data_IF_480708065501
#
_entry.id   IF_480708065501
#
_cell.length_a   1.000
_cell.length_b   1.000
_cell.length_c   1.000
_cell.angle_alpha   90.00
_cell.angle_beta   90.00
_cell.angle_gamma   90.00
#
_symmetry.space_group_name_H-M   'P 1'
#
loop_
_entity.id
_entity.type
_entity.pdbx_description
1 polymer ?
#
# COMPACT_ATOMS: atom_id res chain seq x y z
N UNK A 1 -40.30 51.34 25.11
CA UNK A 1 -40.21 50.52 24.61
C UNK A 1 -38.70 51.21 23.65
N UNK A 2 -36.97 50.46 24.05
CA UNK A 2 -36.22 50.86 24.12
C UNK A 2 -35.43 50.29 22.47
N UNK A 3 -36.29 51.18 21.81
CA UNK A 3 -35.41 50.98 20.39
C UNK A 3 -33.66 50.39 20.18
N UNK A 4 -33.82 49.35 19.90
CA UNK A 4 -32.59 49.00 19.35
C UNK A 4 -31.84 49.67 18.12
N UNK A 5 -30.91 50.34 18.49
CA UNK A 5 -29.89 51.23 17.96
C UNK A 5 -29.09 50.29 17.17
N UNK A 6 -29.78 50.49 16.03
CA UNK A 6 -28.60 49.41 14.43
C UNK A 6 -27.35 49.82 14.87
N UNK A 7 -26.29 49.17 15.24
CA UNK A 7 -24.89 49.18 14.85
C UNK A 7 -24.84 49.65 13.36
N UNK A 8 -24.57 50.92 13.54
CA UNK A 8 -23.80 51.58 12.14
C UNK A 8 -22.76 50.55 11.16
N UNK A 9 -23.56 49.80 10.60
CA UNK A 9 -23.07 48.97 9.50
C UNK A 9 -22.64 49.76 8.31
N UNK A 10 -23.06 50.33 7.80
CA UNK A 10 -22.81 50.73 6.47
C UNK A 10 -22.21 52.55 6.50
N UNK A 11 -20.51 52.38 6.14
CA UNK A 11 -20.02 53.89 6.18
C UNK A 11 -20.52 55.11 5.58
N UNK A 12 -21.21 54.89 4.68
CA UNK A 12 -22.14 55.68 3.89
C UNK A 12 -23.20 56.57 4.97
N UNK A 13 -23.88 55.44 6.00
CA UNK A 13 -24.67 56.28 7.15
C UNK A 13 -23.53 57.27 7.80
N UNK A 14 -22.58 56.74 8.15
CA UNK A 14 -21.35 57.00 8.88
C UNK A 14 -21.32 58.34 8.51
N UNK A 15 -20.64 58.50 7.15
CA UNK A 15 -20.62 60.43 6.24
C UNK A 15 -22.08 61.05 6.58
N UNK A 16 -22.73 60.16 6.12
CA UNK A 16 -24.16 61.25 6.09
C UNK A 16 -24.78 61.59 7.89
N UNK A 17 -24.39 61.26 9.17
CA UNK A 17 -24.32 61.48 10.61
C UNK A 17 -23.11 62.87 10.70
N UNK A 18 -22.03 62.36 10.04
CA UNK A 18 -21.02 63.68 10.53
C UNK A 18 -21.43 64.79 9.50
N UNK A 19 -22.00 64.75 8.09
CA UNK A 19 -22.65 65.54 7.39
C UNK A 19 -23.24 66.50 7.72
N UNK A 20 -24.62 65.82 8.93
CA UNK A 20 -25.89 66.62 9.49
C UNK A 20 -25.10 67.50 10.65
N UNK A 21 -24.27 66.53 11.42
CA UNK A 21 -23.78 67.31 12.88
C UNK A 21 -22.98 68.38 12.52
N UNK A 22 -21.76 68.75 11.10
CA UNK A 22 -21.23 69.42 10.85
C UNK A 22 -21.99 70.55 10.55
N UNK A 23 -23.12 70.41 9.39
CA UNK A 23 -24.24 71.61 9.18
C UNK A 23 -24.72 72.21 10.30
N UNK A 24 -25.25 71.11 11.44
CA UNK A 24 -26.12 71.87 12.69
C UNK A 24 -25.13 72.75 13.21
N UNK A 25 -23.57 72.31 13.77
CA UNK A 25 -22.42 72.73 14.37
C UNK A 25 -22.25 74.29 13.63
N UNK A 26 -21.74 73.94 12.57
CA UNK A 26 -21.50 75.32 11.79
C UNK A 26 -23.11 76.54 11.48
N UNK A 27 -24.08 75.85 11.41
CA UNK A 27 -25.03 76.88 11.57
C UNK A 27 -25.03 78.01 13.06
N UNK A 28 -24.70 77.00 14.04
CA UNK A 28 -25.03 77.74 15.17
C UNK A 28 -23.76 78.50 15.39
N UNK A 29 -22.22 78.12 15.11
CA UNK A 29 -21.19 78.71 15.10
C UNK A 29 -21.33 80.09 14.32
N UNK A 30 -21.70 79.67 13.02
CA UNK A 30 -22.03 81.30 11.90
C UNK A 30 -21.83 82.21 12.45
N UNK A 31 -23.14 82.94 13.45
CA UNK A 31 -23.48 84.52 13.74
C UNK A 31 -22.62 84.28 15.00
N UNK A 32 -21.97 83.36 15.59
CA UNK A 32 -20.99 84.30 16.44
C UNK A 32 -19.49 85.03 15.82
N UNK A 33 -19.20 84.39 14.83
CA UNK A 33 -18.18 84.92 13.94
C UNK A 33 -17.98 86.21 13.34
N UNK A 34 -16.75 87.29 13.81
CA UNK A 34 -16.76 88.10 12.73
C UNK A 34 -16.62 88.20 11.45
N UNK A 35 -17.21 89.04 11.04
CA UNK A 35 -17.63 89.30 9.62
C UNK A 35 -16.29 88.32 8.48
N UNK A 36 -15.15 89.11 9.29
CA UNK A 36 -13.85 88.85 8.54
C UNK A 36 -13.32 87.40 8.06
N UNK A 37 -13.81 86.14 9.62
CA UNK A 37 -13.90 85.40 9.17
C UNK A 37 -14.86 84.30 9.01
N UNK A 38 -16.04 84.76 9.00
CA UNK A 38 -17.33 84.17 8.63
C UNK A 38 -17.16 83.75 7.40
N UNK A 39 -16.38 84.36 6.21
CA UNK A 39 -16.50 83.91 4.68
C UNK A 39 -15.25 82.35 4.38
N UNK A 40 -14.52 82.74 5.92
CA UNK A 40 -13.28 81.73 5.42
C UNK A 40 -13.83 80.28 5.86
N UNK A 41 -14.88 80.63 6.95
CA UNK A 41 -15.28 79.31 7.84
C UNK A 41 -16.50 79.10 6.65
N UNK A 42 -17.54 79.35 6.27
CA UNK A 42 -18.18 79.11 4.93
C UNK A 42 -17.25 78.18 4.20
N UNK A 43 -16.36 78.58 3.46
CA UNK A 43 -16.18 77.94 2.38
C UNK A 43 -15.54 76.39 3.10
N UNK A 44 -14.28 76.75 4.65
CA UNK A 44 -14.10 75.66 5.07
C UNK A 44 -15.66 74.57 5.31
N UNK A 45 -16.89 75.19 5.39
CA UNK A 45 -17.99 73.78 5.66
C UNK A 45 -18.15 73.37 5.09
N UNK A 46 -18.14 74.13 3.63
CA UNK A 46 -18.44 73.38 1.97
C UNK A 46 -17.69 72.17 1.54
N UNK A 47 -16.15 72.90 2.07
CA UNK A 47 -15.04 71.93 1.02
C UNK A 47 -14.87 70.41 1.84
N UNK A 48 -14.82 70.76 3.61
CA UNK A 48 -14.21 70.18 4.41
C UNK A 48 -15.01 68.58 3.90
N UNK A 49 -16.34 68.91 4.60
CA UNK A 49 -17.44 67.32 4.37
C UNK A 49 -17.46 66.93 3.03
N UNK A 50 -17.18 67.88 1.39
CA UNK A 50 -17.08 67.79 0.07
C UNK A 50 -15.72 66.48 0.17
N UNK A 51 -14.55 67.24 0.55
CA UNK A 51 -13.15 66.48 0.77
C UNK A 51 -13.44 65.13 1.30
N UNK A 52 -14.24 64.91 2.58
CA UNK A 52 -14.12 63.81 3.12
C UNK A 52 -15.35 63.10 2.14
N UNK A 53 -15.90 63.79 1.68
CA UNK A 53 -16.98 62.25 0.75
C UNK A 53 -16.47 62.06 -0.41
N UNK A 54 -15.64 62.34 -1.13
CA UNK A 54 -14.36 62.20 -2.12
C UNK A 54 -13.63 61.47 -1.87
N UNK A 55 -12.85 61.92 -0.52
CA UNK A 55 -11.55 60.52 0.06
C UNK A 55 -12.46 59.42 0.50
N UNK A 56 -13.18 59.52 0.83
CA UNK A 56 -14.18 58.12 1.38
C UNK A 56 -14.16 57.02 0.15
N UNK A 57 -15.29 57.85 -1.16
CA UNK A 57 -15.02 57.16 -2.45
C UNK A 57 -13.58 56.71 -2.90
N UNK A 58 -13.06 57.53 -2.98
CA UNK A 58 -11.40 57.22 -3.20
C UNK A 58 -11.02 56.04 -2.68
N UNK A 59 -11.00 56.23 -1.36
CA UNK A 59 -10.72 54.84 -0.28
C UNK A 59 -11.57 53.79 -0.46
N UNK A 60 -12.43 53.52 -0.96
CA UNK A 60 -13.37 52.95 -1.26
C UNK A 60 -13.24 51.99 -2.84
N UNK A 61 -12.78 52.95 -3.54
CA UNK A 61 -12.12 52.43 -5.28
C UNK A 61 -11.20 51.79 -4.90
N UNK A 62 -10.16 52.53 -4.32
CA UNK A 62 -8.96 51.31 -4.22
C UNK A 62 -8.98 50.22 -3.11
N UNK A 63 -10.00 50.31 -2.18
CA UNK A 63 -9.42 48.65 -1.19
C UNK A 63 -11.57 48.84 -0.68
N UNK A 64 -12.02 48.58 -1.92
CA UNK A 64 -13.71 48.10 -1.61
C UNK A 64 -14.00 46.80 -0.96
N UNK A 65 -12.47 45.69 -0.12
CA UNK A 65 -12.68 44.64 0.50
C UNK A 65 -13.03 44.95 2.06
N UNK A 66 -12.30 46.00 2.71
CA UNK A 66 -12.70 46.32 3.90
C UNK A 66 -13.79 46.86 4.94
N UNK A 67 -14.79 46.80 4.13
CA UNK A 67 -15.86 47.26 4.44
C UNK A 67 -17.52 46.61 4.73
N UNK A 68 -17.13 45.44 3.98
CA UNK A 68 -18.21 44.09 4.42
C UNK A 68 -17.50 42.89 4.76
N UNK A 69 -18.08 42.73 5.96
CA UNK A 69 -17.89 41.83 6.68
C UNK A 69 -18.66 40.42 5.77
N UNK A 70 -18.29 39.28 5.91
CA UNK A 70 -18.84 37.84 5.21
C UNK A 70 -20.19 37.83 5.69
N UNK A 71 -20.56 38.19 6.57
CA UNK A 71 -22.15 38.21 7.36
C UNK A 71 -22.85 38.83 6.90
N UNK A 72 -22.20 40.01 5.62
CA UNK A 72 -23.26 41.26 5.22
C UNK A 72 -23.72 41.13 3.42
N UNK A 73 -23.06 39.51 2.92
CA UNK A 73 -23.49 39.12 1.93
C UNK A 73 -24.89 38.10 1.84
N UNK A 74 -25.42 38.14 1.19
CA UNK A 74 -27.02 37.46 1.05
C UNK A 74 -27.20 36.41 0.56
N UNK A 75 -25.97 35.90 -0.18
CA UNK A 75 -25.30 35.03 -0.66
C UNK A 75 -23.91 34.45 -0.38
N UNK A 76 -23.37 33.62 0.29
CA UNK A 76 -22.23 32.91 0.72
C UNK A 76 -21.05 32.53 -0.14
N UNK A 77 -21.99 31.68 -1.49
CA UNK A 77 -21.42 31.75 -2.72
C UNK A 77 -20.81 32.78 -3.02
N UNK A 78 -21.70 33.87 -3.15
CA UNK A 78 -21.10 34.95 -4.16
C UNK A 78 -19.36 35.49 -3.67
N UNK A 79 -19.13 35.62 -1.84
CA UNK A 79 -18.23 35.69 -1.22
C UNK A 79 -16.78 34.90 -1.88
N UNK A 80 -17.47 33.70 -1.65
CA UNK A 80 -16.49 33.17 -1.94
C UNK A 80 -15.59 32.85 -3.44
N UNK A 81 -16.56 33.15 -4.45
CA UNK A 81 -16.09 33.37 -5.78
C UNK A 81 -15.29 35.18 -5.92
N UNK A 82 -15.05 36.16 -5.25
CA UNK A 82 -14.57 37.66 -5.08
C UNK A 82 -13.19 37.13 -4.68
N UNK A 83 -13.27 36.49 -3.12
CA UNK A 83 -12.60 35.59 -2.49
C UNK A 83 -10.94 35.03 -3.33
N UNK A 84 -12.19 33.99 -3.54
CA UNK A 84 -10.91 32.73 -4.58
C UNK A 84 -10.64 33.14 -5.98
N UNK A 85 -11.18 34.10 -6.43
CA UNK A 85 -10.74 34.15 -7.94
C UNK A 85 -9.40 34.91 -7.51
N UNK A 86 -9.19 35.96 -6.44
CA UNK A 86 -7.87 37.03 -6.36
C UNK A 86 -6.83 36.19 -5.53
N UNK A 87 -7.17 34.95 -4.84
CA UNK A 87 -6.07 34.39 -4.30
C UNK A 87 -5.53 33.81 -5.35
N UNK A 88 -5.81 33.15 -6.86
CA UNK A 88 -5.60 32.93 -7.87
C UNK A 88 -4.13 33.83 -8.51
N UNK A 89 -5.15 34.75 -8.73
CA UNK A 89 -4.36 36.31 -9.23
C UNK A 89 -3.30 36.41 -8.38
N UNK A 90 -3.53 36.80 -7.07
CA UNK A 90 -2.09 37.11 -6.14
C UNK A 90 -1.53 36.10 -6.06
N UNK A 91 -1.51 34.84 -6.01
CA UNK A 91 -0.88 33.43 -6.03
C UNK A 91 0.72 33.96 -7.09
N UNK A 92 0.68 34.68 -7.72
CA UNK A 92 1.54 34.59 -9.14
C UNK A 92 2.58 35.41 -8.49
N UNK A 93 2.49 36.28 -7.49
CA UNK A 93 3.64 37.14 -6.64
C UNK A 93 3.20 36.85 -5.14
N UNK A 94 4.65 36.01 -4.62
CA UNK A 94 4.87 36.22 -3.47
C UNK A 94 4.57 34.24 -2.57
N UNK A 95 4.94 33.62 -3.18
CA UNK A 95 5.16 32.36 -2.68
C UNK A 95 6.05 31.44 -3.12
N UNK A 96 7.41 31.83 -3.14
CA UNK A 96 8.76 30.69 -3.56
C UNK A 96 9.03 29.83 -2.39
N UNK A 97 8.06 29.21 -2.19
CA UNK A 97 8.43 27.78 -1.75
C UNK A 97 8.96 27.52 -2.92
N UNK A 98 10.22 26.98 -2.74
CA UNK A 98 10.97 26.70 -4.90
C UNK A 98 10.34 25.86 -5.06
N UNK A 99 9.25 25.63 -6.17
CA UNK A 99 8.88 24.11 -6.88
C UNK A 99 9.55 22.87 -6.61
N UNK A 100 10.97 23.18 -6.79
CA UNK A 100 11.70 22.03 -6.06
C UNK A 100 11.71 21.36 -5.02
N UNK A 101 11.51 22.31 -4.14
CA UNK A 101 11.16 21.33 -2.29
C UNK A 101 9.82 20.87 -2.25
N UNK A 102 8.75 21.51 -2.85
CA UNK A 102 7.41 20.79 -2.71
C UNK A 102 7.43 19.89 -3.43
N UNK A 103 8.58 19.71 -5.07
CA UNK A 103 8.83 18.43 -5.48
C UNK A 103 9.49 17.08 -4.88
N UNK A 104 10.10 17.71 -3.90
CA UNK A 104 11.25 17.06 -3.38
C UNK A 104 10.55 16.23 -2.38
N UNK A 105 9.30 17.03 -1.28
CA UNK A 105 8.58 16.15 -0.37
C UNK A 105 7.53 15.56 -1.25
N UNK A 106 6.84 15.70 -2.04
CA UNK A 106 6.11 14.65 -2.54
C UNK A 106 6.78 13.61 -3.14
N UNK A 107 7.51 13.83 -3.77
CA UNK A 107 8.48 12.77 -4.69
C UNK A 107 9.06 11.86 -3.40
N UNK A 108 9.67 12.20 -2.15
CA UNK A 108 10.00 11.17 -1.18
C UNK A 108 8.71 10.24 -0.53
N UNK A 109 7.39 11.09 -0.16
CA UNK A 109 6.21 10.48 0.20
C UNK A 109 5.87 9.34 -1.07
N UNK A 110 5.77 9.83 -2.17
CA UNK A 110 5.47 8.67 -3.61
C UNK A 110 6.77 7.48 -2.83
N UNK A 111 7.82 7.74 -3.11
CA UNK A 111 9.27 6.59 -2.60
C UNK A 111 8.83 5.71 -2.13
N UNK A 112 8.61 6.44 -0.68
CA UNK A 112 8.24 5.58 0.25
C UNK A 112 6.89 4.63 0.78
N UNK A 113 6.14 5.50 -0.25
CA UNK A 113 5.02 4.62 -0.30
C UNK A 113 5.26 3.51 -1.39
N UNK A 114 5.88 3.70 -2.97
CA UNK A 114 6.58 2.88 -3.61
C UNK A 114 7.26 1.87 -2.86
N UNK A 115 7.97 1.94 -1.91
CA UNK A 115 8.40 1.00 -1.51
C UNK A 115 7.82 -0.04 -0.37
N UNK A 116 6.87 1.08 0.51
CA UNK A 116 5.95 -0.06 0.92
C UNK A 116 4.78 -1.29 0.28
N UNK A 117 4.38 -0.70 -0.79
CA UNK A 117 3.79 -1.36 -1.64
C UNK A 117 4.56 -2.38 -2.01
N UNK A 118 5.61 -2.29 -2.55
CA UNK A 118 7.03 -3.11 -2.96
C UNK A 118 6.83 -4.35 -2.27
N UNK A 119 6.63 -3.86 -0.60
CA UNK A 119 6.80 -4.92 0.48
C UNK A 119 5.77 -5.83 0.26
N UNK A 120 4.91 -4.83 0.75
CA UNK A 120 3.05 -5.42 0.57
C UNK A 120 3.04 -6.71 -0.51
N UNK A 121 3.16 -6.29 -1.51
CA UNK A 121 3.27 -6.95 -2.98
C UNK A 121 4.14 -8.43 -2.92
N UNK A 122 5.26 -8.32 -2.08
CA UNK A 122 6.38 -9.05 -1.73
C UNK A 122 5.22 -10.00 -0.71
N UNK A 123 4.76 -9.78 0.84
CA UNK A 123 3.94 -10.23 1.49
C UNK A 123 3.18 -11.03 0.52
N UNK A 124 2.23 -10.54 -0.45
CA UNK A 124 0.97 -11.29 -0.52
C UNK A 124 1.32 -11.97 -1.50
N UNK A 125 2.66 -12.20 -2.29
CA UNK A 125 2.96 -13.39 -3.13
C UNK A 125 3.37 -14.35 -2.05
N UNK A 126 3.98 -13.94 -0.68
CA UNK A 126 5.00 -15.39 0.07
C UNK A 126 3.90 -15.71 0.40
N UNK A 127 2.11 -15.01 1.13
CA UNK A 127 1.01 -15.56 1.62
C UNK A 127 0.75 -16.50 0.66
N UNK A 128 0.48 -16.19 -0.65
CA UNK A 128 0.05 -17.37 -1.77
C UNK A 128 0.47 -18.12 -2.01
N UNK A 129 1.95 -17.86 -2.01
CA UNK A 129 2.98 -19.14 -2.27
C UNK A 129 2.67 -20.28 -0.91
N UNK A 130 2.90 -19.80 0.37
CA UNK A 130 2.53 -20.30 1.40
C UNK A 130 1.53 -21.06 1.70
N UNK A 131 -0.11 -20.54 1.12
CA UNK A 131 -1.26 -20.95 0.96
C UNK A 131 -1.22 -22.15 -0.48
N UNK A 132 -0.88 -21.88 -1.02
CA UNK A 132 -0.49 -23.19 -2.03
C UNK A 132 0.25 -24.13 -1.69
N UNK A 133 1.10 -24.20 -1.57
CA UNK A 133 2.08 -25.14 -0.37
C UNK A 133 1.61 -25.99 0.71
N UNK A 134 0.68 -24.77 1.44
CA UNK A 134 -0.34 -25.76 2.21
C UNK A 134 -1.70 -26.96 1.54
N UNK A 135 -1.94 -26.91 0.64
CA UNK A 135 -2.77 -27.73 0.13
C UNK A 135 -1.92 -29.17 -0.34
N UNK A 136 -0.56 -28.99 -0.24
CA UNK A 136 -0.57 -30.63 -0.38
C UNK A 136 0.30 -30.86 1.00
N UNK A 137 0.51 -32.34 0.93
CA UNK A 137 1.27 -33.02 2.12
C UNK A 137 2.31 -33.32 2.00
N UNK A 138 3.45 -32.95 3.00
CA UNK A 138 4.69 -33.51 2.80
C UNK A 138 4.94 -34.43 4.24
N UNK A 139 5.56 -35.56 3.63
CA UNK A 139 6.04 -36.98 4.91
C UNK A 139 7.49 -36.56 5.00
N UNK A 140 7.89 -36.80 6.05
CA UNK A 140 9.44 -37.47 6.13
C UNK A 140 9.48 -38.42 7.27
N UNK A 141 10.44 -39.23 6.62
CA UNK A 141 10.87 -40.64 7.76
C UNK A 141 12.15 -39.93 9.04
N UNK A 142 11.25 -40.38 9.99
CA UNK A 142 12.13 -39.96 11.51
C UNK A 142 12.94 -40.28 11.34
N UNK A 143 14.20 -39.53 10.50
CA UNK A 143 15.79 -39.65 10.30
C UNK A 143 16.52 -39.25 11.37
N UNK A 144 17.71 -39.38 11.83
CA UNK A 144 18.52 -38.72 13.36
C UNK A 144 18.80 -37.13 13.06
N UNK A 145 18.84 -36.78 11.64
CA UNK A 145 19.01 -35.03 11.45
C UNK A 145 17.68 -34.60 11.14
N UNK A 146 16.33 -35.35 11.11
CA UNK A 146 15.15 -34.54 10.42
C UNK A 146 14.48 -33.81 11.08
N UNK A 147 14.59 -32.91 12.09
CA UNK A 147 14.49 -31.96 12.80
C UNK A 147 15.19 -30.07 12.23
N UNK A 148 16.48 -30.46 12.05
CA UNK A 148 17.15 -29.75 11.10
C UNK A 148 16.87 -29.65 9.71
N UNK A 149 16.37 -30.39 8.90
CA UNK A 149 15.61 -30.28 7.84
C UNK A 149 14.34 -29.53 7.94
N UNK A 150 13.55 -30.27 8.79
CA UNK A 150 12.20 -29.58 8.75
C UNK A 150 12.27 -28.10 9.65
N UNK A 151 13.19 -27.80 10.17
CA UNK A 151 13.25 -26.27 10.69
C UNK A 151 13.58 -25.25 9.17
N UNK A 152 14.59 -25.64 8.46
CA UNK A 152 14.92 -25.40 6.98
C UNK A 152 14.35 -24.96 6.28
N UNK A 153 13.22 -26.25 6.18
CA UNK A 153 12.18 -26.24 5.24
C UNK A 153 10.99 -25.54 5.19
N UNK A 154 10.68 -24.96 7.20
CA UNK A 154 9.77 -24.70 7.40
C UNK A 154 10.13 -22.86 7.18
N UNK A 155 11.51 -22.64 7.48
CA UNK A 155 11.63 -21.28 6.65
C UNK A 155 10.83 -21.17 4.96
N UNK A 156 11.51 -22.02 4.39
CA UNK A 156 11.04 -22.05 2.93
C UNK A 156 9.44 -22.26 3.10
N UNK A 157 8.79 -22.16 3.83
CA UNK A 157 7.21 -22.77 4.02
C UNK A 157 6.64 -23.62 3.66
N UNK A 158 7.55 -24.45 3.87
CA UNK A 158 7.00 -26.00 3.75
C UNK A 158 6.77 -26.72 5.43
N UNK A 159 6.04 -27.52 5.33
CA UNK A 159 4.98 -27.60 6.73
C UNK A 159 5.06 -29.49 6.59
N UNK A 160 6.39 -30.04 7.20
CA UNK A 160 6.55 -31.85 7.54
C UNK A 160 5.98 -31.98 8.33
N UNK A 161 5.47 -33.29 8.05
CA UNK A 161 5.01 -34.53 9.08
C UNK A 161 5.94 -35.08 9.39
N UNK A 162 6.49 -35.40 10.44
CA UNK A 162 7.36 -36.68 10.91
C UNK A 162 6.91 -37.97 10.89
N UNK A 163 6.87 -38.95 9.67
CA UNK A 163 6.42 -40.17 10.27
C UNK A 163 7.75 -40.96 10.95
N UNK A 164 7.12 -41.13 12.45
CA UNK A 164 7.42 -41.97 13.11
C UNK A 164 7.25 -43.48 13.31
N UNK A 165 5.94 -44.03 12.69
CA UNK A 165 5.99 -45.59 12.50
C UNK A 165 4.80 -46.06 12.35
N UNK A 166 3.95 -47.24 12.49
CA UNK A 166 2.35 -47.36 12.43
C UNK A 166 1.54 -47.66 13.93
N UNK A 167 2.59 -47.66 14.44
CA UNK A 167 2.66 -48.30 16.04
C UNK A 167 2.93 -47.90 16.87
N UNK A 168 2.50 -46.53 17.23
CA UNK A 168 2.95 -45.72 18.55
C UNK A 168 4.36 -45.21 19.30
N UNK A 169 5.73 -46.16 18.56
CA UNK A 169 6.60 -46.03 19.05
C UNK A 169 7.34 -45.05 18.48
N UNK A 170 8.49 -44.10 18.41
CA UNK A 170 9.44 -43.65 17.63
C UNK A 170 10.23 -44.10 17.26
N UNK A 171 9.75 -44.86 16.28
CA UNK A 171 11.40 -45.36 15.69
C UNK A 171 12.12 -44.22 14.70
N UNK A 172 13.39 -44.45 15.00
CA UNK A 172 14.88 -43.60 14.03
C UNK A 172 14.46 -44.58 13.11
N UNK A 173 14.41 -44.27 11.86
CA UNK A 173 14.80 -45.07 10.59
C UNK A 173 16.41 -44.71 9.90
N UNK A 174 16.95 -45.80 9.53
CA UNK A 174 18.24 -45.26 9.10
C UNK A 174 18.30 -44.79 7.87
N UNK A 175 19.14 -44.39 7.14
CA UNK A 175 19.71 -44.12 5.65
C UNK A 175 19.45 -45.00 4.87
N UNK A 176 19.98 -46.19 5.09
CA UNK A 176 19.62 -47.50 4.04
C UNK A 176 17.89 -48.06 4.09
N UNK A 177 17.02 -47.84 5.03
CA UNK A 177 15.54 -48.05 4.79
C UNK A 177 14.65 -47.41 4.28
N UNK A 178 15.38 -45.82 4.18
CA UNK A 178 14.80 -44.70 3.78
C UNK A 178 15.18 -43.97 2.38
N UNK A 179 15.55 -44.55 1.44
CA UNK A 179 16.64 -44.11 0.69
C UNK A 179 15.69 -43.81 -0.82
N UNK A 180 13.84 -43.75 -0.60
CA UNK A 180 13.17 -43.18 -1.59
C UNK A 180 12.37 -42.00 -1.61
N UNK A 181 11.95 -41.11 -2.46
CA UNK A 181 10.77 -40.28 -2.86
C UNK A 181 10.21 -40.74 -3.57
N UNK A 182 8.48 -40.53 -2.79
CA UNK A 182 7.55 -40.68 -3.50
C UNK A 182 6.77 -39.76 -3.72
N UNK A 183 7.21 -39.39 -5.05
CA UNK A 183 6.57 -38.05 -5.55
C UNK A 183 4.87 -38.21 -5.98
N UNK A 184 3.95 -37.55 -5.22
CA UNK A 184 2.27 -37.55 -5.95
C UNK A 184 2.16 -36.78 -7.41
N UNK A 185 1.55 -37.33 -8.57
CA UNK A 185 1.29 -36.86 -9.44
C UNK A 185 0.75 -35.16 -9.94
N UNK A 186 0.37 -34.79 -9.06
CA UNK A 186 -0.75 -33.83 -8.35
C UNK A 186 0.49 -32.75 -8.12
N UNK A 187 1.46 -32.78 -7.46
CA UNK A 187 2.65 -32.13 -7.02
C UNK A 187 2.99 -31.30 -8.05
N UNK A 188 2.89 -29.87 -7.88
CA UNK A 188 3.37 -28.78 -9.33
C UNK A 188 5.36 -28.55 -9.24
N UNK A 189 5.21 -28.70 -10.78
CA UNK A 189 6.43 -28.49 -10.96
C UNK A 189 7.68 -28.01 -10.02
N UNK A 190 7.13 -26.07 -9.65
CA UNK A 190 8.14 -25.90 -8.61
C UNK A 190 8.15 -26.56 -7.73
N UNK A 191 7.08 -26.88 -6.73
CA UNK A 191 7.40 -27.75 -5.77
C UNK A 191 8.25 -29.10 -5.60
N UNK A 192 7.86 -30.03 -6.63
CA UNK A 192 8.61 -30.97 -7.10
C UNK A 192 10.16 -30.58 -7.15
N UNK A 193 10.78 -29.76 -8.17
CA UNK A 193 12.09 -29.57 -8.05
C UNK A 193 12.24 -29.11 -6.90
N UNK A 194 12.00 -27.67 -5.96
CA UNK A 194 12.82 -27.37 -4.84
C UNK A 194 12.77 -28.39 -3.65
N UNK A 195 11.97 -29.49 -3.61
CA UNK A 195 11.73 -30.59 -2.96
C UNK A 195 13.09 -31.64 -2.74
N UNK A 196 12.89 -31.74 -4.31
CA UNK A 196 14.09 -33.14 -4.54
C UNK A 196 15.40 -32.71 -4.50
N UNK A 197 15.79 -31.33 -4.94
CA UNK A 197 17.11 -30.60 -4.76
C UNK A 197 17.47 -30.37 -3.42
N UNK A 198 16.48 -29.68 -2.34
CA UNK A 198 16.78 -29.96 -1.33
C UNK A 198 16.67 -31.19 -0.43
N UNK A 199 15.98 -32.11 -0.95
CA UNK A 199 16.70 -33.49 -0.32
C UNK A 199 17.78 -33.90 -0.77
N UNK A 200 17.68 -33.81 -2.03
CA UNK A 200 19.43 -34.29 -2.24
C UNK A 200 20.54 -33.52 -1.72
N UNK A 201 20.63 -32.35 -1.91
CA UNK A 201 21.29 -32.10 -0.94
C UNK A 201 21.56 -32.03 0.54
N UNK A 202 20.07 -32.14 1.43
CA UNK A 202 20.67 -32.82 2.72
C UNK A 202 20.89 -34.19 2.82
N UNK A 203 19.95 -34.66 2.40
CA UNK A 203 20.12 -36.13 2.38
C UNK A 203 20.91 -37.56 1.21
N UNK A 204 22.09 -36.88 0.77
CA UNK A 204 22.64 -37.48 -0.33
C UNK A 204 22.14 -39.19 -0.18
N UNK A 205 22.08 -39.86 0.71
CA UNK A 205 21.39 -41.50 0.36
C UNK A 205 20.51 -41.45 -0.10
N UNK A 206 19.44 -40.50 -0.53
CA UNK A 206 18.54 -40.87 -1.28
C UNK A 206 18.60 -41.07 -2.62
N UNK A 207 18.23 -42.11 -3.07
CA UNK A 207 19.13 -42.94 -4.47
C UNK A 207 17.46 -42.85 -5.44
N UNK A 208 16.57 -42.44 -4.96
CA UNK A 208 15.21 -43.38 -5.70
C UNK A 208 14.12 -42.78 -5.71
N UNK A 209 13.33 -42.18 -7.09
CA UNK A 209 11.94 -41.54 -6.88
C UNK A 209 10.99 -42.28 -7.85
N UNK A 210 10.22 -42.35 -7.12
CA UNK A 210 8.65 -42.89 -7.79
C UNK A 210 7.72 -41.78 -8.25
N UNK A 211 7.42 -41.37 -8.79
CA UNK A 211 5.93 -40.82 -9.37
C UNK A 211 4.54 -41.92 -8.85
N UNK A 212 3.61 -41.57 -7.98
CA UNK A 212 2.77 -42.20 -7.38
C UNK A 212 0.98 -41.60 -8.55
N UNK A 213 0.48 -42.61 -8.91
CA UNK A 213 0.20 -42.58 -9.95
C UNK A 213 0.83 -43.18 -11.55
N UNK A 214 1.86 -43.70 -11.06
CA UNK A 214 2.53 -44.24 -12.45
C UNK A 214 2.54 -46.01 -12.10
N UNK A 215 1.47 -46.04 -10.89
CA UNK A 215 1.30 -47.85 -10.94
C UNK A 215 1.14 -48.69 -11.97
N UNK A 216 0.88 -49.98 -12.49
CA UNK A 216 0.28 -51.21 -12.81
C UNK A 216 -1.08 -51.01 -12.88
N UNK A 217 -1.85 -50.38 -11.78
CA UNK A 217 -3.22 -50.19 -11.55
C UNK A 217 -3.67 -48.52 -11.11
N UNK A 218 -3.63 -47.59 -11.96
CA UNK A 218 -3.91 -46.51 -11.15
C UNK A 218 -5.18 -46.33 -11.04
N UNK A 219 -6.35 -47.02 -10.83
CA UNK A 219 -7.18 -46.45 -9.94
C UNK A 219 -7.22 -47.81 -8.83
N UNK A 220 -5.85 -48.37 -8.26
CA UNK A 220 -5.35 -48.86 -6.80
C UNK A 220 -5.33 -48.29 -6.23
N UNK A 221 -4.80 -47.05 -6.55
CA UNK A 221 -4.30 -45.84 -5.38
C UNK A 221 -4.95 -44.34 -5.04
N UNK A 222 -5.10 -44.59 -3.58
CA UNK A 222 -6.09 -43.35 -3.55
C UNK A 222 -6.10 -42.19 -3.71
N UNK A 223 -6.59 -41.21 -4.29
CA UNK A 223 -6.57 -39.58 -4.70
C UNK A 223 -5.83 -38.85 -4.06
N UNK A 224 -5.77 -39.03 -2.40
CA UNK A 224 -5.10 -38.18 -1.86
C UNK A 224 -3.39 -38.45 -1.73
N UNK A 225 -3.19 -39.89 -2.16
CA UNK A 225 -1.87 -40.13 -2.29
C UNK A 225 -0.88 -39.13 -3.66
N UNK A 226 -1.70 -38.34 -4.15
CA UNK A 226 -1.34 -38.09 -5.70
C UNK A 226 -0.54 -36.36 -5.10
N UNK A 227 -1.39 -36.10 -4.31
CA UNK A 227 -0.99 -34.50 -4.03
C UNK A 227 -0.06 -34.66 -2.35
N UNK A 228 0.36 -35.60 -2.32
CA UNK A 228 1.81 -36.22 -0.97
C UNK A 228 3.14 -36.28 -1.57
N UNK A 229 4.17 -35.42 -1.11
CA UNK A 229 5.49 -36.25 -1.34
C UNK A 229 5.89 -36.72 -0.10
N UNK A 230 6.08 -38.19 0.02
CA UNK A 230 7.15 -38.86 1.10
C UNK A 230 8.46 -39.53 0.73
N UNK A 231 9.63 -38.48 1.68
CA UNK A 231 10.59 -38.54 1.89
C UNK A 231 11.04 -39.50 2.92
N UNK A 232 12.00 -40.72 1.90
CA UNK A 232 12.44 -41.82 2.87
C UNK A 232 11.52 -43.20 2.86
N UNK A 233 10.79 -43.00 1.99
CA UNK A 233 9.45 -43.94 1.73
C UNK A 233 10.66 -45.26 1.60
N UNK A 234 10.09 -46.09 1.53
CA UNK A 234 11.05 -47.87 1.83
C UNK A 234 12.03 -48.48 0.50
N UNK A 235 13.07 -48.57 1.19
CA UNK A 235 14.09 -48.79 0.19
C UNK A 235 13.96 -50.36 -0.94
N UNK A 236 13.28 -51.12 0.08
CA UNK A 236 12.49 -52.28 -0.18
C UNK A 236 11.89 -52.07 -1.11
N UNK A 237 10.90 -51.52 -1.21
CA UNK A 237 9.84 -51.58 -1.61
C UNK A 237 10.31 -50.56 -2.97
N UNK A 238 11.25 -49.84 -3.15
CA UNK A 238 11.50 -49.04 -4.53
C UNK A 238 12.32 -50.39 -5.23
N UNK A 239 13.31 -50.90 -4.49
CA UNK A 239 14.07 -51.91 -5.24
C UNK A 239 12.62 -52.82 -5.87
N UNK A 240 12.48 -53.80 -5.12
CA UNK A 240 11.53 -55.06 -5.33
C UNK A 240 10.49 -55.18 -5.67
N UNK A 241 9.39 -53.88 -5.43
CA UNK A 241 8.15 -54.14 -6.19
C UNK A 241 8.27 -53.07 -7.18
N UNK A 242 8.84 -52.12 -7.10
CA UNK A 242 8.81 -50.78 -8.13
C UNK A 242 9.97 -51.22 -9.09
N UNK A 243 11.44 -51.77 -8.65
CA UNK A 243 12.17 -52.29 -9.95
C UNK A 243 12.96 -51.16 -10.31
N UNK A 244 13.04 -49.75 -9.40
CA UNK A 244 13.49 -48.75 -10.34
C UNK A 244 15.34 -48.72 -9.71
N UNK A 245 15.90 -48.26 -10.78
CA UNK A 245 17.06 -47.85 -11.04
C UNK A 245 17.70 -46.62 -9.84
N UNK A 246 18.93 -46.73 -9.39
CA UNK A 246 19.66 -45.86 -8.86
C UNK A 246 19.50 -44.05 -9.61
N UNK A 247 19.19 -43.14 -9.05
CA UNK A 247 19.99 -41.27 -9.81
C UNK A 247 20.95 -41.68 -9.21
N UNK A 248 21.66 -40.92 -10.72
CA UNK A 248 23.05 -40.48 -10.30
C UNK A 248 23.04 -39.27 -10.51
N UNK A 249 24.05 -37.88 -9.87
CA UNK A 249 24.16 -36.46 -9.73
C UNK A 249 23.84 -35.90 -10.87
N UNK A 250 24.15 -36.81 -12.69
CA UNK A 250 23.52 -36.04 -13.79
C UNK A 250 22.21 -36.30 -13.88
N UNK A 251 21.06 -37.18 -13.14
CA UNK A 251 19.70 -36.85 -13.26
C UNK A 251 19.14 -35.21 -11.87
N UNK A 252 19.89 -35.29 -11.15
CA UNK A 252 19.78 -34.33 -10.21
C UNK A 252 19.83 -33.28 -10.84
N UNK A 253 20.97 -34.02 -11.72
CA UNK A 253 21.02 -31.97 -12.07
C UNK A 253 20.04 -31.36 -13.54
N UNK A 254 20.02 -32.52 -14.45
CA UNK A 254 18.68 -32.99 -15.39
C UNK A 254 17.26 -32.22 -14.47
N UNK A 255 17.19 -32.57 -13.45
CA UNK A 255 15.54 -32.04 -12.70
C UNK A 255 15.83 -30.73 -12.29
N UNK A 256 17.15 -30.39 -12.09
CA UNK A 256 16.97 -28.56 -11.93
C UNK A 256 16.67 -28.02 -12.57
N UNK A 257 17.39 -28.57 -13.91
CA UNK A 257 16.89 -27.86 -15.20
C UNK A 257 15.58 -27.85 -15.80
N UNK A 258 15.05 -28.84 -15.62
CA UNK A 258 13.69 -29.53 -16.38
C UNK A 258 12.60 -28.15 -16.16
N UNK A 259 11.62 -28.04 -17.05
CA UNK A 259 11.33 -26.44 -17.31
C UNK A 259 9.33 -26.79 -17.47
N UNK A 260 9.19 -27.66 -17.18
CA UNK A 260 7.95 -28.58 -17.14
C UNK A 260 7.44 -29.34 -16.22
N UNK A 261 6.54 -30.21 -15.77
CA UNK A 261 6.29 -31.51 -15.04
C UNK A 261 6.54 -32.41 -15.89
N UNK A 262 6.18 -32.63 -17.29
CA UNK A 262 6.60 -33.66 -18.12
C UNK A 262 7.78 -33.85 -18.42
N UNK A 263 8.70 -32.95 -18.29
CA UNK A 263 10.21 -33.12 -18.38
C UNK A 263 10.77 -33.65 -17.87
N UNK A 264 10.47 -33.24 -16.51
CA UNK A 264 10.63 -34.05 -15.02
C UNK A 264 10.16 -35.76 -14.69
N UNK A 265 9.40 -35.97 -15.26
CA UNK A 265 8.46 -37.24 -15.27
C UNK A 265 8.94 -38.17 -16.00
N UNK A 266 9.53 -37.52 -17.22
CA UNK A 266 10.39 -37.76 -18.08
C UNK A 266 11.94 -38.41 -17.59
N UNK A 267 12.96 -37.65 -16.73
CA UNK A 267 13.73 -37.91 -16.23
C UNK A 267 13.88 -39.00 -15.72
N UNK A 268 12.64 -38.79 -14.40
CA UNK A 268 12.35 -39.65 -13.20
C UNK A 268 12.18 -41.06 -13.83
N UNK A 269 10.94 -41.14 -15.21
CA UNK A 269 10.95 -42.45 -15.33
C UNK A 269 11.40 -43.17 -16.02
N UNK A 270 12.79 -42.31 -16.63
CA UNK A 270 14.07 -43.01 -17.28
C UNK A 270 14.92 -43.95 -16.47
N UNK A 271 14.45 -43.52 -15.22
CA UNK A 271 15.16 -44.97 -14.21
C UNK A 271 14.57 -45.57 -14.10
N UNK A 272 13.15 -45.89 -14.49
CA UNK A 272 12.13 -46.97 -14.43
C UNK A 272 12.87 -48.28 -14.59
N UNK A 273 12.80 -49.22 -14.28
CA UNK A 273 13.39 -50.74 -14.83
C UNK A 273 12.20 -50.87 -16.26
N UNK A 274 12.57 -51.08 -17.58
CA UNK A 274 11.81 -50.82 -18.74
C UNK A 274 11.28 -52.38 -18.33
N UNK A 275 10.02 -52.91 -18.80
CA UNK A 275 10.02 -54.05 -18.78
C UNK A 275 10.25 -55.62 -19.78
#
# INVERSE_FOLDING_TARGET
MIEKISPVRNPLTIIAIFAGIAEVSGTIVLPFLKEQNQNIFIWFLIVFPSILLISFFFTLNFNNRVLYAPSDYQNEENYIKVFRYNEIENRSQSIEVTRSEQFELLWNETSELKDSLSEIKKIAIDQRNTQRKNNYKYIIANFANVLKFTDRMQEKGYLFEVFKGVSGEEKIYTYEEGQSIWLGKSIPLEIAKDLIIEVHDFFPDIKYIRITGDGLDPKSEPYFVHKQIVIGGATVTAKNRYKLNVLSNDDFSQIAKSTSIEELYEIIRYRYRQP
#
